data_IF_691458217945
#
_entry.id   IF_691458217945
#
_cell.length_a   1.000
_cell.length_b   1.000
_cell.length_c   1.000
_cell.angle_alpha   90.00
_cell.angle_beta   90.00
_cell.angle_gamma   90.00
#
_symmetry.space_group_name_H-M   'P 1'
#
loop_
_entity.id
_entity.type
_entity.pdbx_description
1 polymer ?
#
# COMPACT_ATOMS: atom_id res chain seq x y z
N UNK A 1 -11.19 9.53 -1.46
CA UNK A 1 -11.67 8.11 -1.04
C UNK A 1 -12.41 7.88 0.19
N UNK A 2 -13.34 7.50 0.39
CA UNK A 2 -13.79 7.43 1.52
C UNK A 2 -12.82 6.69 3.28
N UNK A 3 -12.46 6.79 4.40
CA UNK A 3 -11.67 6.54 5.42
C UNK A 3 -12.27 5.16 5.13
N UNK A 4 -12.32 4.23 4.32
CA UNK A 4 -12.57 2.33 4.91
C UNK A 4 -10.98 2.24 5.54
N UNK A 5 -11.62 1.96 6.61
CA UNK A 5 -10.85 1.20 8.22
C UNK A 5 -9.29 0.43 6.63
N UNK A 6 -8.28 0.72 7.00
CA UNK A 6 -7.03 0.53 5.96
C UNK A 6 -7.28 -1.54 6.33
N UNK A 7 -7.21 -1.93 7.50
CA UNK A 7 -7.96 -3.47 7.85
C UNK A 7 -8.82 -3.90 6.86
N UNK A 8 -9.38 -3.23 6.81
CA UNK A 8 -11.04 -3.93 6.13
C UNK A 8 -10.36 -4.42 4.26
N UNK A 9 -9.22 -2.99 3.88
CA UNK A 9 -8.99 -3.17 2.88
C UNK A 9 -7.92 -4.50 2.68
N UNK A 10 -7.35 -4.49 3.69
CA UNK A 10 -6.41 -6.03 3.93
C UNK A 10 -7.26 -7.08 3.92
N UNK A 11 -7.87 -7.51 4.57
CA UNK A 11 -8.45 -8.72 4.56
C UNK A 11 -9.01 -9.46 3.53
N UNK A 12 -9.20 -8.44 2.66
CA UNK A 12 -9.78 -9.06 1.16
C UNK A 12 -9.01 -9.63 0.61
N UNK A 13 -7.42 -9.33 0.25
CA UNK A 13 -6.51 -10.21 -0.16
C UNK A 13 -6.53 -11.70 0.64
N UNK A 14 -6.57 -11.50 1.91
CA UNK A 14 -6.03 -12.31 2.78
C UNK A 14 -7.09 -13.39 2.85
N UNK A 15 -8.28 -13.66 2.58
CA UNK A 15 -9.81 -14.76 2.34
C UNK A 15 -9.45 -14.78 0.86
N UNK A 16 -8.68 -14.71 -0.13
CA UNK A 16 -8.61 -14.79 -1.30
C UNK A 16 -9.85 -14.00 -2.04
N UNK A 17 -10.70 -13.13 -1.82
CA UNK A 17 -11.26 -12.07 -2.17
C UNK A 17 -10.69 -11.21 -2.91
N UNK A 18 -9.50 -10.59 -2.83
CA UNK A 18 -8.78 -9.56 -3.33
C UNK A 18 -7.14 -10.65 -4.30
N UNK A 19 -6.90 -9.70 -5.27
CA UNK A 19 -5.44 -10.08 -5.71
C UNK A 19 -4.18 -9.49 -4.49
N UNK A 20 -4.60 -8.48 -3.85
CA UNK A 20 -4.14 -7.47 -3.25
C UNK A 20 -4.45 -5.99 -2.89
N UNK A 21 -4.29 -5.41 -1.93
CA UNK A 21 -4.54 -4.10 -1.90
C UNK A 21 -3.39 -3.00 -1.75
N UNK A 22 -3.15 -2.11 -2.14
CA UNK A 22 -2.88 -0.86 -1.87
C UNK A 22 -3.19 0.29 -0.99
N UNK A 23 -2.35 0.82 -0.01
CA UNK A 23 -2.44 1.40 1.07
C UNK A 23 -1.49 2.56 1.40
N UNK A 24 -2.11 3.41 2.17
CA UNK A 24 -0.95 4.02 3.07
C UNK A 24 -1.95 4.16 4.28
N UNK A 25 -1.39 3.99 5.65
CA UNK A 25 -2.00 3.43 6.90
C UNK A 25 -0.94 3.68 8.15
N UNK A 26 -1.48 4.03 9.37
CA UNK A 26 -0.90 4.05 10.61
C UNK A 26 -0.33 2.78 11.02
N UNK A 27 1.05 2.50 12.01
CA UNK A 27 1.20 0.92 12.40
C UNK A 27 -0.01 0.06 13.25
N UNK A 28 -1.08 0.95 14.01
CA UNK A 28 -1.97 0.01 14.44
C UNK A 28 -2.91 -0.26 13.46
N UNK A 29 -3.10 0.08 12.22
CA UNK A 29 -4.37 -0.41 10.86
C UNK A 29 -3.68 -1.56 10.78
N UNK A 30 -2.41 -2.30 10.41
CA UNK A 30 -1.87 -3.53 10.01
C UNK A 30 -1.02 -4.37 11.30
N UNK A 31 -0.15 -3.79 11.76
CA UNK A 31 0.01 -4.73 12.73
C UNK A 31 -0.33 -5.71 13.53
N UNK A 32 -1.10 -5.49 14.07
CA UNK A 32 -2.10 -6.16 14.56
C UNK A 32 -2.43 -7.62 13.98
N UNK A 33 -2.85 -7.66 12.41
CA UNK A 33 -3.27 -8.22 11.37
C UNK A 33 -2.06 -8.86 10.56
N UNK A 34 -0.82 -8.08 10.69
CA UNK A 34 0.23 -9.06 9.69
C UNK A 34 0.62 -10.11 9.63
N UNK A 35 0.72 -10.71 11.00
CA UNK A 35 0.81 -12.50 11.43
C UNK A 35 -0.07 -13.35 10.45
N UNK A 36 -1.20 -12.44 10.18
CA UNK A 36 -1.90 -13.22 9.34
C UNK A 36 -2.18 -13.41 8.32
N UNK A 37 -1.79 -12.06 7.55
CA UNK A 37 -1.24 -11.55 6.39
C UNK A 37 -0.04 -12.64 5.71
N UNK A 38 1.23 -12.66 6.56
CA UNK A 38 2.26 -13.74 6.06
C UNK A 38 1.70 -15.24 6.15
N UNK A 39 0.69 -15.65 7.55
CA UNK A 39 0.08 -16.89 6.99
C UNK A 39 -0.82 -17.40 5.51
N UNK A 40 -1.48 -16.20 5.51
CA UNK A 40 -2.08 -16.72 3.74
C UNK A 40 -0.84 -16.18 2.45
N UNK A 41 0.18 -16.29 2.70
CA UNK A 41 1.14 -16.31 1.77
C UNK A 41 0.81 -15.22 1.14
N UNK A 42 0.68 -13.68 1.92
CA UNK A 42 0.99 -12.01 1.40
C UNK A 42 2.19 -11.16 2.20
N UNK A 43 2.66 -10.58 1.50
CA UNK A 43 3.56 -9.79 2.34
C UNK A 43 3.75 -8.22 1.75
N UNK A 44 3.70 -7.60 3.37
CA UNK A 44 3.56 -6.23 2.60
C UNK A 44 5.19 -5.53 1.62
N UNK A 45 5.24 -4.75 0.80
CA UNK A 45 5.98 -3.78 0.19
C UNK A 45 5.87 -2.95 -0.05
N UNK A 46 6.99 -2.27 -0.04
CA UNK A 46 6.96 -0.88 -0.72
C UNK A 46 6.78 -0.57 -2.13
N UNK A 47 5.44 0.24 -2.08
CA UNK A 47 5.32 0.91 -4.09
C UNK A 47 6.62 0.82 -4.56
N UNK A 48 7.20 1.75 -4.03
CA UNK A 48 8.71 2.45 -4.79
C UNK A 48 9.95 1.57 -4.93
N UNK A 49 10.16 0.83 -3.79
CA UNK A 49 11.16 0.38 -3.84
C UNK A 49 11.10 -1.44 -4.16
N UNK A 50 10.08 -2.08 -3.95
CA UNK A 50 9.32 -3.19 -3.91
C UNK A 50 10.19 -4.08 -2.06
N UNK A 51 11.10 -3.55 -1.85
CA UNK A 51 11.35 -4.17 -0.66
C UNK A 51 10.12 -4.50 -0.11
N UNK A 52 10.30 -5.83 0.67
CA UNK A 52 9.81 -6.42 1.68
C UNK A 52 9.12 -5.94 2.99
N UNK A 53 8.74 -5.23 3.88
CA UNK A 53 8.74 -5.20 4.84
C UNK A 53 8.85 -6.46 5.97
N UNK A 54 9.80 -6.46 6.12
CA UNK A 54 10.60 -8.06 7.29
C UNK A 54 10.29 -7.61 8.86
N UNK A 55 10.41 -6.30 9.30
CA UNK A 55 10.03 -6.38 10.71
C UNK A 55 10.02 -4.64 10.87
N UNK A 56 8.85 -4.44 11.68
CA UNK A 56 8.59 -2.76 12.31
C UNK A 56 9.74 -2.18 12.58
N UNK A 57 10.58 -1.43 11.82
CA UNK A 57 11.13 -0.40 12.34
C UNK A 57 10.68 0.79 11.91
N UNK A 58 11.60 2.01 12.99
CA UNK A 58 11.00 2.99 12.91
C UNK A 58 11.48 3.85 11.53
N UNK A 59 12.05 3.20 10.67
CA UNK A 59 12.48 3.78 9.26
C UNK A 59 11.36 3.58 8.29
N UNK A 60 10.45 2.90 8.73
CA UNK A 60 9.51 2.98 7.65
C UNK A 60 8.31 4.10 8.37
N UNK A 61 8.07 4.97 9.11
CA UNK A 61 7.27 6.04 9.45
C UNK A 61 7.67 7.45 9.30
N UNK A 62 6.66 8.64 9.36
CA UNK A 62 7.00 9.32 8.77
C UNK A 62 7.31 10.35 10.14
N UNK A 63 8.84 9.96 10.88
CA UNK A 63 9.15 10.13 12.35
C UNK A 63 9.10 12.24 12.50
N UNK A 64 9.46 12.66 11.55
CA UNK A 64 9.53 14.07 11.42
C UNK A 64 8.27 15.16 11.14
N UNK A 65 7.07 14.26 10.64
CA UNK A 65 6.16 14.47 10.29
C UNK A 65 5.06 14.61 11.62
N UNK A 66 4.00 15.66 11.33
CA UNK A 66 2.82 15.64 12.60
C UNK A 66 2.38 14.67 13.01
N UNK A 67 2.41 13.52 12.24
CA UNK A 67 2.05 12.19 12.22
C UNK A 67 3.16 11.24 12.27
N UNK A 68 4.03 10.74 13.03
CA UNK A 68 4.84 10.28 13.24
C UNK A 68 4.92 8.66 13.35
N UNK A 69 3.67 7.76 13.04
CA UNK A 69 3.46 6.35 13.23
C UNK A 69 2.61 6.24 11.67
N UNK A 70 2.52 6.83 10.90
CA UNK A 70 2.12 6.92 9.39
C UNK A 70 3.07 6.33 9.12
N UNK A 71 3.01 5.79 8.12
CA UNK A 71 4.18 5.00 7.13
C UNK A 71 4.61 6.12 5.77
N UNK A 72 5.69 6.40 5.70
CA UNK A 72 6.09 7.34 5.08
C UNK A 72 5.47 7.44 3.44
N UNK A 73 5.09 6.42 2.87
CA UNK A 73 4.96 5.76 1.54
C UNK A 73 3.70 4.65 1.54
N UNK A 74 3.45 4.63 0.45
CA UNK A 74 2.80 3.52 -0.02
C UNK A 74 2.90 2.17 0.48
N UNK A 75 2.41 1.21 0.26
CA UNK A 75 2.43 -0.18 0.06
C UNK A 75 1.60 -0.67 -0.37
N UNK A 76 2.13 -1.71 -0.75
CA UNK A 76 0.92 -3.30 -1.22
C UNK A 76 1.14 -4.35 -0.84
N UNK A 77 -0.06 -4.50 0.08
CA UNK A 77 -0.43 -6.05 0.20
C UNK A 77 -0.73 -7.02 -0.76
N UNK A 78 0.44 -7.49 -0.73
CA UNK A 78 0.20 -9.05 -1.99
C UNK A 78 1.03 -10.42 -2.16
N UNK A 79 0.47 -11.72 -2.84
CA UNK A 79 1.54 -12.31 -3.24
C UNK A 79 2.79 -11.73 -4.21
N UNK A 80 3.83 -12.60 -3.90
CA UNK A 80 4.79 -12.39 -4.53
C UNK A 80 4.60 -12.32 -6.05
N UNK A 81 3.86 -12.98 -6.65
CA UNK A 81 3.74 -13.12 -7.66
C UNK A 81 2.38 -12.12 -8.54
N UNK A 82 1.59 -11.68 -7.52
CA UNK A 82 0.85 -10.66 -7.89
C UNK A 82 1.62 -8.84 -7.60
N UNK A 83 2.50 -8.79 -6.88
CA UNK A 83 2.78 -7.89 -6.94
C UNK A 83 3.44 -6.83 -8.26
N UNK A 84 4.56 -7.47 -8.88
CA UNK A 84 4.34 -6.62 -10.49
C UNK A 84 3.54 -6.13 -11.51
N UNK A 85 2.30 -6.82 -10.70
CA UNK A 85 1.05 -6.87 -11.75
C UNK A 85 0.39 -5.76 -11.38
N UNK A 86 -0.26 -5.39 -9.51
CA UNK A 86 -0.78 -4.50 -9.16
C UNK A 86 0.27 -3.32 -9.21
N UNK A 87 1.66 -2.96 -8.86
CA UNK A 87 2.56 -2.31 -9.20
C UNK A 87 2.42 -1.51 -10.35
N UNK A 88 2.04 -1.97 -11.49
CA UNK A 88 2.18 -1.47 -12.44
C UNK A 88 1.20 -0.67 -13.54
N UNK A 89 0.16 -1.24 -12.66
CA UNK A 89 -1.71 -1.12 -13.40
C UNK A 89 -1.99 0.37 -12.22
N UNK A 90 -0.72 0.48 -10.84
CA UNK A 90 -1.26 1.21 -10.14
C UNK A 90 -0.28 2.73 -10.59
N UNK A 91 0.74 2.53 -11.38
CA UNK A 91 1.21 3.27 -12.24
C UNK A 91 1.16 4.23 -13.60
N UNK A 92 0.45 3.22 -14.08
CA UNK A 92 -0.45 3.55 -15.64
C UNK A 92 -1.76 4.50 -15.07
N UNK A 93 -2.49 4.31 -13.98
CA UNK A 93 -3.44 5.31 -13.98
C UNK A 93 -2.59 6.53 -13.28
N UNK A 94 -1.87 6.56 -12.68
CA UNK A 94 -1.19 7.97 -11.80
C UNK A 94 -0.70 8.77 -13.02
N UNK A 95 0.00 8.17 -14.77
CA UNK A 95 0.46 9.10 -15.34
C UNK A 95 -0.76 9.16 -16.72
N UNK A 96 -1.76 8.71 -16.67
CA UNK A 96 -2.76 8.99 -17.12
C UNK A 96 -3.58 9.96 -16.35
N UNK A 97 -3.84 10.17 -15.11
CA UNK A 97 -4.39 11.35 -14.39
C UNK A 97 -3.43 12.85 -14.85
N UNK A 98 -1.77 12.68 -14.72
CA UNK A 98 -1.01 13.66 -14.38
C UNK A 98 -1.44 14.49 -15.99
N UNK A 99 -1.83 13.49 -17.05
CA UNK A 99 -1.87 13.71 -18.97
C UNK A 99 -3.55 14.93 -19.00
N UNK A 100 -4.03 14.25 -18.07
CA UNK A 100 -5.86 14.63 -18.31
C UNK A 100 -5.43 15.89 -17.90
N UNK A 101 -4.73 15.70 -16.29
CA UNK A 101 -5.22 17.51 -15.92
C UNK A 101 -3.23 18.50 -16.23
N UNK A 102 -2.37 18.45 -17.22
CA UNK A 102 -2.00 18.60 -18.02
C UNK A 102 -2.72 19.39 -19.17
N UNK A 103 -3.57 19.21 -20.10
CA UNK A 103 -3.87 19.51 -21.04
C UNK A 103 -5.49 20.42 -20.60
N UNK A 104 -5.82 20.49 -19.24
CA UNK A 104 -6.90 21.21 -19.05
C UNK A 104 -6.07 22.78 -18.31
N UNK A 105 -5.32 22.47 -18.12
CA UNK A 105 -3.97 23.95 -17.49
C UNK A 105 -3.28 25.00 -18.41
N UNK A 106 -3.86 23.95 -19.61
CA UNK A 106 -3.18 24.74 -20.96
C UNK A 106 -4.25 25.65 -22.04
N UNK A 107 -5.52 25.33 -21.69
CA UNK A 107 -6.02 26.29 -22.17
C UNK A 107 -6.99 27.47 -21.76
#
# INVERSE_FOLDING_TARGET
MNPLCAVLSLCWPTIGRGCGAFFGAHIWDFAGSWPIFLSAGLSLRSYQTGNEITQLDAVLFARESKDPWKLKEYYILSSERNFPLLREKIMLKNNIKVRQNASLTTS
#
